data_IF_017373152721
#
_entry.id   IF_017373152721
#
_cell.length_a   1.000
_cell.length_b   1.000
_cell.length_c   1.000
_cell.angle_alpha   90.00
_cell.angle_beta   90.00
_cell.angle_gamma   90.00
#
_symmetry.space_group_name_H-M   'P 1'
#
loop_
_entity.id
_entity.type
_entity.pdbx_description
1 polymer ?
#
# COMPACT_ATOMS: atom_id res chain seq x y z
N UNK A 1 0.88 -0.84 -6.50
CA UNK A 1 2.42 -0.68 -6.12
C UNK A 1 3.48 -1.69 -6.94
N UNK A 2 4.77 -1.35 -7.38
CA UNK A 2 5.29 -1.72 -8.27
C UNK A 2 6.79 -2.10 -7.33
N UNK A 3 7.27 -3.46 -8.00
CA UNK A 3 8.95 -3.64 -7.26
C UNK A 3 9.84 -2.66 -7.87
N UNK A 4 10.55 -1.76 -6.84
CA UNK A 4 11.37 -0.93 -7.87
C UNK A 4 12.39 -1.21 -7.87
N UNK A 5 12.62 -2.99 -8.19
CA UNK A 5 13.79 -2.77 -8.81
C UNK A 5 13.78 -4.16 -9.72
N UNK A 6 12.45 -4.57 -10.07
CA UNK A 6 11.83 -5.35 -11.21
C UNK A 6 10.65 -4.53 -11.63
N UNK A 7 9.82 -3.87 -11.61
CA UNK A 7 8.82 -3.17 -12.02
C UNK A 7 7.15 -4.16 -12.06
N UNK A 8 8.04 -5.18 -10.81
CA UNK A 8 6.85 -6.85 -10.95
C UNK A 8 4.98 -5.79 -10.13
N UNK A 9 4.31 -6.24 -10.29
CA UNK A 9 3.20 -5.70 -9.72
C UNK A 9 3.25 -6.19 -8.30
N UNK A 10 3.08 -5.46 -7.42
CA UNK A 10 3.40 -6.51 -5.81
C UNK A 10 1.97 -5.85 -5.09
N UNK A 11 0.57 -6.67 -5.60
CA UNK A 11 -0.42 -6.38 -5.32
C UNK A 11 -1.02 -8.16 -4.56
N UNK A 12 -1.50 -8.26 -3.42
CA UNK A 12 -2.54 -9.14 -2.67
C UNK A 12 -1.35 -10.54 -2.50
N UNK A 13 -0.02 -9.74 -1.94
CA UNK A 13 0.81 -10.33 -1.61
C UNK A 13 1.39 -10.23 0.07
N UNK A 14 1.57 -11.13 0.61
CA UNK A 14 1.52 -11.13 2.17
C UNK A 14 3.14 -11.41 2.58
N UNK A 15 3.74 -11.82 1.65
CA UNK A 15 5.51 -12.27 1.24
C UNK A 15 5.93 -10.96 1.39
N UNK A 16 6.86 -10.35 2.26
CA UNK A 16 7.72 -8.93 1.55
C UNK A 16 8.68 -9.26 1.12
N UNK A 17 8.59 -9.84 -0.21
CA UNK A 17 9.46 -10.29 -0.78
C UNK A 17 9.04 -10.12 -2.45
N UNK A 18 9.70 -9.89 -3.31
CA UNK A 18 9.03 -9.39 -4.83
C UNK A 18 9.44 -10.90 -4.99
N UNK A 19 8.22 -11.40 -5.48
CA UNK A 19 8.70 -13.19 -6.28
C UNK A 19 9.35 -13.20 -7.16
N UNK A 20 9.49 -12.24 -7.93
CA UNK A 20 10.41 -12.35 -9.28
C UNK A 20 11.74 -12.21 -9.19
N UNK A 21 11.97 -10.93 -7.99
CA UNK A 21 13.56 -10.87 -7.95
C UNK A 21 14.32 -10.99 -6.78
N UNK A 22 13.28 -11.21 -5.41
CA UNK A 22 13.81 -11.48 -4.38
C UNK A 22 13.76 -9.82 -3.19
N UNK A 23 13.76 -9.29 -3.96
CA UNK A 23 13.67 -7.93 -3.43
C UNK A 23 12.80 -7.33 -2.11
N UNK A 24 13.45 -7.44 -1.35
CA UNK A 24 12.73 -7.18 -0.09
C UNK A 24 11.89 -5.47 -0.07
N UNK A 25 10.56 -5.28 0.29
CA UNK A 25 9.89 -4.22 0.32
C UNK A 25 8.70 -3.88 1.11
N UNK A 26 8.95 -2.70 1.68
CA UNK A 26 7.36 -2.32 2.83
C UNK A 26 6.42 -1.54 1.99
N UNK A 27 5.08 -2.11 2.68
CA UNK A 27 3.75 -0.73 2.01
C UNK A 27 4.73 0.84 2.69
N UNK A 28 5.30 0.46 3.85
CA UNK A 28 5.31 2.22 4.08
C UNK A 28 6.18 2.73 3.40
N UNK A 29 6.91 2.14 2.55
CA UNK A 29 7.73 2.50 1.56
C UNK A 29 6.81 3.28 0.25
N UNK A 30 6.10 2.99 0.40
CA UNK A 30 5.43 3.80 -0.81
C UNK A 30 4.36 4.40 -0.62
N UNK A 31 3.54 5.79 -1.19
CA UNK A 31 2.85 6.63 -0.80
C UNK A 31 1.64 6.02 -2.15
N UNK A 32 0.39 6.39 -1.72
CA UNK A 32 -1.05 6.32 -2.74
C UNK A 32 -2.10 7.24 -2.62
N UNK A 33 -2.56 6.99 -3.39
CA UNK A 33 -3.68 8.12 -4.06
C UNK A 33 -4.83 7.69 -2.40
N UNK A 34 -5.05 8.33 -1.44
CA UNK A 34 -5.98 8.44 -0.37
C UNK A 34 -7.36 7.67 -1.16
N UNK A 35 -7.44 6.86 -0.21
CA UNK A 35 -8.55 5.79 -0.43
C UNK A 35 -9.08 5.42 -1.72
N UNK A 36 -7.65 4.88 -2.36
CA UNK A 36 -7.92 3.97 -3.77
C UNK A 36 -6.96 2.76 -3.51
N UNK A 37 -6.75 2.55 -1.91
CA UNK A 37 -6.12 1.41 -1.66
C UNK A 37 -6.54 0.58 -0.88
N UNK A 38 -6.97 -0.28 -0.39
CA UNK A 38 -7.50 -1.21 0.70
C UNK A 38 -6.16 -2.26 1.21
N UNK A 39 -5.93 -2.04 2.57
CA UNK A 39 -5.04 -2.25 2.98
C UNK A 39 -5.47 -3.71 4.08
N UNK A 40 -5.76 -4.81 3.96
CA UNK A 40 -6.24 -5.81 4.33
C UNK A 40 -5.33 -6.26 5.86
N UNK A 41 -5.91 -6.97 6.63
CA UNK A 41 -5.39 -7.57 8.21
C UNK A 41 -5.29 -8.53 7.30
N UNK A 42 -3.73 -9.34 7.95
CA UNK A 42 -3.17 -10.46 6.89
C UNK A 42 -4.18 -11.58 8.17
N UNK A 43 -4.88 -11.39 9.11
CA UNK A 43 -5.55 -12.99 10.02
C UNK A 43 -7.24 -12.65 9.55
N UNK A 44 -7.79 -11.49 9.32
CA UNK A 44 -9.34 -11.16 9.24
C UNK A 44 -9.80 -10.88 8.16
N UNK A 45 -8.56 -10.49 7.05
CA UNK A 45 -8.76 -9.85 6.06
C UNK A 45 -9.97 -8.70 5.48
N UNK A 46 -10.45 -7.50 6.95
CA UNK A 46 -10.59 -6.66 6.76
C UNK A 46 -10.17 -5.78 6.29
N UNK A 47 -10.24 -5.16 5.21
CA UNK A 47 -10.44 -3.87 4.86
C UNK A 47 -10.35 -2.42 5.33
N UNK A 48 -9.10 -2.20 5.30
CA UNK A 48 -8.83 -0.37 6.20
C UNK A 48 -8.55 0.06 4.79
N UNK A 49 -9.12 1.89 4.47
CA UNK A 49 -8.06 2.80 3.73
C UNK A 49 -7.58 4.03 4.43
N UNK A 50 -6.80 3.58 3.73
CA UNK A 50 -5.94 5.05 3.68
C UNK A 50 -6.37 6.12 3.41
N UNK A 51 -6.17 7.28 4.04
CA UNK A 51 -6.88 8.17 4.56
C UNK A 51 -6.00 9.74 4.84
N UNK A 52 -4.81 9.28 5.13
CA UNK A 52 -3.99 10.10 5.60
C UNK A 52 -3.16 10.90 4.31
N UNK A 53 -2.56 11.95 4.09
CA UNK A 53 -1.47 12.81 3.25
C UNK A 53 -0.59 11.57 2.16
N UNK A 54 -0.33 10.45 3.12
CA UNK A 54 0.13 9.34 1.92
C UNK A 54 -0.68 8.75 1.65
N UNK A 55 -1.60 8.42 2.02
CA UNK A 55 -2.77 7.67 1.47
C UNK A 55 -2.40 5.92 2.03
N UNK A 56 -1.99 6.53 3.40
CA UNK A 56 -1.69 5.13 4.71
C UNK A 56 -2.87 5.67 5.69
N UNK A 57 -3.12 3.69 6.26
CA UNK A 57 -4.45 4.12 7.21
C UNK A 57 -3.72 4.86 8.82
N UNK A 58 -4.27 5.30 9.29
CA UNK A 58 -3.89 6.34 10.37
C UNK A 58 -2.60 5.83 11.23
N UNK A 59 -1.66 6.47 11.46
CA UNK A 59 -0.64 5.75 12.21
C UNK A 59 -1.07 5.38 13.94
N UNK A 60 -0.50 4.63 14.37
CA UNK A 60 -0.99 4.00 15.85
C UNK A 60 -1.53 3.03 15.83
N UNK A 61 -0.77 1.59 16.34
CA UNK A 61 -1.62 0.60 16.56
C UNK A 61 -3.20 0.05 15.90
N UNK A 62 -2.81 -0.12 14.58
CA UNK A 62 -4.87 -0.65 14.35
C UNK A 62 -4.83 -1.78 14.59
N UNK A 63 -5.59 -1.91 15.77
CA UNK A 63 -6.08 -3.43 16.15
C UNK A 63 -6.73 -3.72 15.35
N UNK A 64 -6.85 -4.69 14.34
CA UNK A 64 -7.91 -4.91 13.88
C UNK A 64 -9.17 -5.19 14.57
N UNK A 65 -10.87 -5.34 14.45
CA UNK A 65 -11.79 -5.91 15.07
C UNK A 65 -11.50 -7.13 15.43
N UNK A 66 -10.72 -8.10 15.15
CA UNK A 66 -10.27 -9.31 15.36
C UNK A 66 -9.38 -9.50 16.24
N UNK A 67 -9.00 -8.25 17.09
CA UNK A 67 -7.95 -8.69 18.39
C UNK A 67 -6.51 -8.43 17.83
N UNK A 68 -6.34 -8.60 16.56
CA UNK A 68 -4.54 -8.89 15.86
C UNK A 68 -4.23 -7.31 15.87
N UNK A 69 -3.23 -6.81 16.37
CA UNK A 69 -2.49 -5.92 16.23
C UNK A 69 -2.00 -5.90 14.87
N UNK A 70 -2.08 -4.89 13.89
CA UNK A 70 -1.90 -4.57 12.58
C UNK A 70 -0.83 -3.74 12.51
N UNK A 71 0.18 -4.16 12.08
CA UNK A 71 1.21 -2.85 11.27
C UNK A 71 0.89 -2.93 9.89
N UNK A 72 0.95 -1.68 9.44
CA UNK A 72 1.03 -0.96 8.00
C UNK A 72 1.86 -1.87 7.20
N UNK A 73 3.16 -2.58 7.93
CA UNK A 73 3.86 -3.43 6.79
C UNK A 73 3.55 -4.72 6.99
N UNK A 74 2.83 -4.70 7.71
CA UNK A 74 2.07 -6.35 7.50
C UNK A 74 0.62 -6.79 6.83
N UNK A 75 -0.07 -5.61 6.34
CA UNK A 75 -1.41 -5.69 5.73
C UNK A 75 -0.54 -6.05 4.25
N UNK A 76 -1.87 -6.63 3.66
CA UNK A 76 -1.82 -7.10 2.12
C UNK A 76 -2.78 -5.86 1.51
N UNK A 77 -1.82 -5.45 0.89
CA UNK A 77 -2.76 -4.00 -0.06
C UNK A 77 -3.00 -4.94 -1.52
N UNK A 78 -4.62 -4.16 -1.47
CA UNK A 78 -4.76 -4.05 -3.09
C UNK A 78 -5.51 -3.13 -3.50
N UNK A 79 -5.59 -2.95 -4.80
CA UNK A 79 -6.79 -1.63 -4.95
C UNK A 79 -7.99 -2.20 -4.94
N UNK A 80 -8.64 -0.61 -4.17
CA UNK A 80 -10.37 -1.09 -4.10
C UNK A 80 -10.87 -1.64 -5.54
N UNK A 81 -12.14 -1.76 -5.07
CA UNK A 81 -12.95 -2.01 -6.25
C UNK A 81 -13.33 -0.90 -7.29
N UNK A 82 -12.94 -1.08 -8.75
CA UNK A 82 -13.07 -0.18 -9.23
C UNK A 82 -11.81 1.13 -9.75
N UNK A 83 -10.91 0.91 -9.09
CA UNK A 83 -9.42 1.43 -9.30
C UNK A 83 -8.61 0.81 -10.08
N UNK A 84 -7.69 1.10 -11.04
CA UNK A 84 -6.76 0.38 -11.64
C UNK A 84 -5.95 0.50 -10.63
N UNK A 85 -5.03 -0.20 -10.52
CA UNK A 85 -3.62 0.03 -9.95
C UNK A 85 -2.73 0.91 -10.65
N UNK A 86 -2.62 1.61 -11.70
CA UNK A 86 -2.37 2.88 -11.76
C UNK A 86 -2.65 4.16 -11.37
N UNK A 87 -4.10 4.26 -10.86
CA UNK A 87 -4.92 5.27 -10.46
C UNK A 87 -4.82 5.52 -8.92
N UNK A 88 -4.33 3.68 -8.21
CA UNK A 88 -3.74 4.05 -6.78
C UNK A 88 -2.24 4.73 -6.43
N UNK A 89 -1.13 5.52 -7.27
CA UNK A 89 -0.18 5.83 -6.95
C UNK A 89 0.09 7.44 -7.26
N UNK A 90 0.58 7.97 -6.28
CA UNK A 90 0.74 9.61 -7.09
C UNK A 90 1.20 9.60 -8.04
N UNK A 91 0.73 10.31 -9.11
CA UNK A 91 1.76 10.21 -10.79
C UNK A 91 2.50 11.50 -9.98
N UNK A 92 3.64 11.10 -10.10
CA UNK A 92 5.12 12.22 -10.25
C UNK A 92 4.81 12.96 -11.68
N UNK A 93 4.05 14.26 -11.92
CA UNK A 93 4.32 14.75 -12.98
C UNK A 93 5.64 15.63 -13.07
N UNK A 94 7.04 15.42 -13.97
CA UNK A 94 8.05 15.58 -13.65
C UNK A 94 7.84 17.50 -13.68
N UNK A 95 6.68 17.67 -14.81
CA UNK A 95 6.82 19.39 -14.73
C UNK A 95 5.62 20.14 -13.94
N UNK A 96 5.70 18.72 -12.82
CA UNK A 96 4.66 19.94 -12.00
C UNK A 96 5.72 20.06 -10.30
N UNK A 97 7.08 19.72 -10.08
CA UNK A 97 7.60 19.87 -9.45
C UNK A 97 8.29 21.84 -9.50
N UNK A 98 6.95 22.22 -9.06
CA UNK A 98 7.13 23.84 -8.48
C UNK A 98 8.36 24.27 -7.90
N UNK A 99 9.69 24.14 -8.27
CA UNK A 99 10.52 24.80 -6.87
C UNK A 99 10.66 25.84 -6.48
N UNK A 100 10.73 25.76 -5.20
CA UNK A 100 9.91 27.08 -4.24
C UNK A 100 10.98 26.78 -3.43
#
# INVERSE_FOLDING_TARGET
MRCRTCQYELWNLAERTCPECGSPYLPSDYDFVPNTVEFLCPNCERAYYGLDERGHPPRGEVTCECGFEVDLDQMILRPRDGCRTADTMPQHHPWLTVES
#
